data_IF_141633248931
#
_entry.id   IF_141633248931
#
_cell.length_a   1.000
_cell.length_b   1.000
_cell.length_c   1.000
_cell.angle_alpha   90.00
_cell.angle_beta   90.00
_cell.angle_gamma   90.00
#
_symmetry.space_group_name_H-M   'P 1'
#
loop_
_entity.id
_entity.type
_entity.pdbx_description
1 polymer ?
#
# COMPACT_ATOMS: atom_id res chain seq x y z
N UNK A 1 27.08 -16.63 -11.24
CA UNK A 1 25.62 -17.68 -10.62
C UNK A 1 24.15 -16.96 -10.94
N UNK A 2 23.82 -17.25 -11.94
CA UNK A 2 22.13 -17.03 -11.91
C UNK A 2 21.76 -17.24 -11.04
N UNK A 3 20.74 -16.66 -10.32
CA UNK A 3 19.92 -16.56 -8.77
C UNK A 3 18.51 -15.98 -9.63
N UNK A 4 18.35 -17.05 -9.89
CA UNK A 4 17.05 -17.22 -10.61
C UNK A 4 15.91 -16.51 -9.33
N UNK A 5 15.47 -15.62 -9.09
CA UNK A 5 14.20 -15.30 -8.56
C UNK A 5 13.05 -16.60 -8.94
N UNK A 6 13.02 -17.53 -7.81
CA UNK A 6 12.06 -18.27 -7.85
C UNK A 6 10.61 -18.13 -7.94
N UNK A 7 10.16 -17.08 -8.65
CA UNK A 7 8.94 -16.99 -9.19
C UNK A 7 8.04 -17.97 -8.05
N UNK A 8 7.51 -17.80 -7.15
CA UNK A 8 6.38 -18.48 -6.56
C UNK A 8 5.31 -19.71 -7.21
N UNK A 9 5.52 -20.95 -7.75
CA UNK A 9 4.70 -21.03 -8.43
C UNK A 9 3.45 -21.77 -7.71
N UNK A 10 2.20 -21.09 -8.65
CA UNK A 10 0.61 -21.38 -8.15
C UNK A 10 0.55 -19.93 -7.05
N UNK A 11 -0.63 -20.46 -6.72
CA UNK A 11 -1.27 -19.50 -5.56
C UNK A 11 -0.39 -19.16 -4.25
N UNK A 12 -0.24 -18.15 -3.86
CA UNK A 12 0.39 -17.83 -2.75
C UNK A 12 -0.06 -18.61 -1.55
N UNK A 13 -1.66 -18.91 -1.64
CA UNK A 13 -1.81 -19.83 -0.33
C UNK A 13 -1.85 -21.33 -0.31
N UNK A 14 -1.42 -21.70 -1.14
CA UNK A 14 -1.04 -23.10 -1.47
C UNK A 14 0.46 -23.46 -1.39
N UNK A 15 1.37 -22.43 -0.35
CA UNK A 15 2.53 -22.27 -0.43
C UNK A 15 2.81 -22.51 0.90
N UNK A 16 3.97 -23.55 0.97
CA UNK A 16 3.94 -23.54 2.61
C UNK A 16 5.46 -22.66 3.14
N UNK A 17 5.28 -21.89 4.05
CA UNK A 17 6.16 -20.49 4.38
C UNK A 17 6.30 -21.03 5.70
N UNK A 18 7.66 -21.27 6.11
CA UNK A 18 7.94 -21.60 7.48
C UNK A 18 9.27 -20.24 7.42
N UNK A 19 9.26 -19.30 8.67
CA UNK A 19 10.16 -18.28 8.78
C UNK A 19 11.55 -18.95 9.75
N UNK A 20 12.61 -18.40 9.71
CA UNK A 20 13.64 -18.90 10.23
C UNK A 20 13.77 -19.21 11.80
N UNK A 21 12.83 -18.53 12.16
CA UNK A 21 12.46 -18.55 13.69
C UNK A 21 11.35 -19.39 14.31
N UNK A 22 11.28 -20.26 13.18
CA UNK A 22 10.30 -21.45 13.67
C UNK A 22 8.37 -21.03 13.32
N UNK A 23 8.44 -19.53 12.69
CA UNK A 23 7.11 -19.06 12.67
C UNK A 23 6.21 -19.93 11.26
N UNK A 24 4.95 -20.47 11.41
CA UNK A 24 4.73 -21.01 10.40
C UNK A 24 3.68 -20.01 9.65
N UNK A 25 3.74 -20.01 8.76
CA UNK A 25 2.46 -19.34 7.57
C UNK A 25 0.74 -20.13 7.75
N UNK A 26 -0.51 -19.49 8.16
CA UNK A 26 -1.00 -20.01 8.51
C UNK A 26 -2.17 -18.78 7.47
N UNK A 27 -2.88 -19.68 6.40
CA UNK A 27 -3.75 -19.05 5.51
C UNK A 27 -4.79 -18.21 6.28
N UNK A 28 -5.12 -17.17 6.07
CA UNK A 28 -7.16 -16.30 6.58
C UNK A 28 -7.55 -16.16 5.43
N UNK A 29 -8.39 -16.50 5.15
CA UNK A 29 -9.50 -16.00 4.43
C UNK A 29 -10.16 -14.39 4.48
N UNK A 30 -10.09 -13.53 3.74
CA UNK A 30 -10.77 -11.97 3.87
C UNK A 30 -11.74 -11.79 3.06
N UNK A 31 -12.98 -12.01 3.81
CA UNK A 31 -13.97 -11.81 2.92
C UNK A 31 -13.65 -9.68 2.29
N UNK A 32 -13.86 -9.44 1.18
CA UNK A 32 -13.82 -8.20 0.51
C UNK A 32 -14.52 -8.21 -0.17
N UNK A 33 -14.55 -7.13 -1.20
CA UNK A 33 -15.15 -6.75 -2.64
C UNK A 33 -14.40 -6.29 -3.53
N UNK A 34 -14.42 -6.06 -4.77
CA UNK A 34 -13.95 -5.38 -5.84
C UNK A 34 -15.01 -4.30 -6.60
N UNK A 35 -14.57 -3.45 -5.79
CA UNK A 35 -15.19 -2.01 -6.33
C UNK A 35 -14.52 -1.15 -7.71
N UNK A 36 -15.28 -1.02 -8.55
CA UNK A 36 -15.03 -0.11 -9.64
C UNK A 36 -13.81 0.73 -9.67
N UNK A 37 -14.49 1.68 -8.41
CA UNK A 37 -13.77 3.18 -8.39
C UNK A 37 -14.15 3.73 -6.81
N UNK A 38 -13.84 4.66 -6.26
CA UNK A 38 -13.99 5.16 -5.74
C UNK A 38 -14.96 5.93 -4.92
N UNK A 39 -15.98 6.02 -5.88
CA UNK A 39 -17.61 6.64 -6.02
C UNK A 39 -18.31 5.47 -5.31
N UNK A 40 -18.43 4.35 -5.62
CA UNK A 40 -18.44 2.86 -5.58
C UNK A 40 -18.32 2.54 -4.02
N UNK A 41 -17.05 2.65 -3.48
CA UNK A 41 -16.60 2.47 -2.25
C UNK A 41 -17.79 3.51 -1.31
N UNK A 42 -17.45 4.71 -1.81
CA UNK A 42 -17.84 5.73 -0.75
C UNK A 42 -19.82 5.80 -0.77
N UNK A 43 -20.86 5.40 -1.90
CA UNK A 43 -21.99 5.70 -2.20
C UNK A 43 -22.74 4.67 -2.15
N UNK A 44 -22.10 3.69 -2.50
CA UNK A 44 -22.50 2.21 -3.05
C UNK A 44 -21.88 1.11 -2.81
N UNK A 45 -21.69 1.13 -1.41
CA UNK A 45 -21.22 -0.04 -0.83
C UNK A 45 -21.71 -1.30 -0.82
N UNK A 46 -22.82 -1.34 -1.46
CA UNK A 46 -23.91 -2.73 -1.07
C UNK A 46 -23.73 -3.07 -2.43
N UNK A 47 -23.48 -2.53 -3.71
CA UNK A 47 -23.33 -2.69 -5.11
C UNK A 47 -22.13 -3.40 -5.76
N UNK A 48 -21.21 -3.48 -4.41
CA UNK A 48 -19.60 -3.57 -4.58
C UNK A 48 -19.75 -4.90 -5.01
N UNK A 49 -18.91 -5.68 -6.36
CA UNK A 49 -18.89 -7.45 -6.36
C UNK A 49 -18.21 -7.80 -5.10
N UNK A 50 -18.75 -8.99 -4.22
CA UNK A 50 -17.66 -9.54 -3.36
C UNK A 50 -16.87 -10.70 -4.07
N UNK A 51 -15.86 -10.90 -2.87
CA UNK A 51 -14.48 -11.96 -3.16
C UNK A 51 -14.28 -11.99 -2.33
N UNK A 52 -13.93 -13.22 -2.31
CA UNK A 52 -13.07 -13.84 -0.49
C UNK A 52 -11.82 -13.75 -1.20
N UNK A 53 -10.54 -12.74 -0.65
CA UNK A 53 -8.92 -12.82 -0.64
C UNK A 53 -9.01 -14.01 0.40
N UNK A 54 -7.47 -13.91 -0.05
CA UNK A 54 -6.46 -14.86 1.27
C UNK A 54 -4.96 -13.83 1.88
N UNK A 55 -4.75 -14.36 2.39
CA UNK A 55 -3.23 -14.26 2.93
C UNK A 55 -2.99 -15.34 3.91
N UNK A 56 -1.34 -14.88 4.27
CA UNK A 56 -0.56 -15.90 5.20
C UNK A 56 -0.69 -15.18 6.58
N UNK A 57 -0.74 -15.63 7.95
CA UNK A 57 -1.08 -15.07 8.92
C UNK A 57 0.75 -15.49 9.73
N UNK A 58 1.77 -15.14 10.01
CA UNK A 58 2.70 -15.59 10.67
C UNK A 58 2.65 -14.83 13.01
N UNK A 59 2.62 -15.51 13.08
CA UNK A 59 2.82 -15.07 14.66
C UNK A 59 4.24 -15.35 15.32
N UNK A 60 5.02 -14.40 15.96
CA UNK A 60 6.22 -14.50 16.48
C UNK A 60 6.05 -15.50 17.34
N UNK A 61 7.22 -16.10 17.84
CA UNK A 61 7.64 -17.74 18.45
C UNK A 61 7.11 -17.49 20.14
N UNK A 62 7.12 -16.09 20.55
CA UNK A 62 6.98 -15.94 21.83
C UNK A 62 5.61 -15.02 22.17
N UNK A 63 4.40 -15.65 22.63
CA UNK A 63 3.24 -15.36 23.01
C UNK A 63 2.99 -15.36 24.42
N UNK A 64 2.85 -14.74 24.74
CA UNK A 64 1.94 -14.10 26.27
C UNK A 64 0.40 -13.44 26.39
N UNK A 65 0.71 -12.34 25.44
CA UNK A 65 -0.04 -11.16 25.30
C UNK A 65 -0.16 -10.56 23.89
N UNK A 66 -1.35 -10.00 23.45
CA UNK A 66 -1.78 -9.81 22.19
C UNK A 66 -0.44 -8.91 21.44
N UNK A 67 -0.14 -8.98 20.44
CA UNK A 67 1.09 -8.69 19.50
C UNK A 67 0.49 -7.74 19.18
N UNK A 68 1.59 -6.89 18.11
CA UNK A 68 1.31 -5.59 17.26
C UNK A 68 1.30 -6.56 15.86
N UNK A 69 0.57 -6.05 14.72
CA UNK A 69 1.03 -6.72 13.44
C UNK A 69 1.36 -5.90 12.46
N UNK A 70 1.46 -6.60 11.46
CA UNK A 70 2.06 -5.42 10.22
C UNK A 70 1.80 -6.13 9.37
N UNK A 71 0.60 -5.63 8.59
CA UNK A 71 0.43 -6.50 7.07
C UNK A 71 0.91 -5.73 5.84
N UNK A 72 1.74 -6.57 4.91
CA UNK A 72 2.25 -6.47 4.11
C UNK A 72 1.63 -6.33 2.40
N UNK A 73 1.66 -5.80 1.90
CA UNK A 73 0.72 -5.15 0.68
C UNK A 73 1.28 -5.35 -0.43
N UNK A 74 1.44 -6.63 -1.28
CA UNK A 74 2.28 -6.26 -2.47
C UNK A 74 1.75 -5.25 -3.59
N UNK A 75 3.06 -5.05 -4.38
CA UNK A 75 3.19 -4.40 -5.41
C UNK A 75 2.20 -4.85 -6.82
N UNK A 76 2.65 -3.97 -8.17
CA UNK A 76 1.67 -4.35 -9.45
C UNK A 76 2.30 -6.45 -9.96
N UNK A 77 3.18 -6.90 -9.23
CA UNK A 77 3.48 -8.39 -9.44
C UNK A 77 3.00 -9.31 -8.71
N UNK A 78 1.76 -8.73 -7.48
CA UNK A 78 1.56 -9.67 -6.47
C UNK A 78 2.53 -9.87 -5.47
N UNK A 79 2.31 -10.93 -4.44
CA UNK A 79 3.22 -11.48 -3.64
C UNK A 79 4.23 -11.91 -4.19
N UNK A 80 5.51 -11.58 -3.61
CA UNK A 80 6.92 -11.86 -4.28
C UNK A 80 7.72 -12.01 -3.09
N UNK A 81 9.26 -12.56 -3.38
CA UNK A 81 10.33 -13.23 -2.24
C UNK A 81 10.33 -12.10 -1.09
N UNK A 82 10.37 -10.44 -1.55
CA UNK A 82 10.50 -9.71 -1.15
C UNK A 82 9.86 -9.47 0.36
N UNK A 83 8.30 -9.85 -0.24
CA UNK A 83 7.23 -9.27 0.65
C UNK A 83 7.63 -10.48 2.10
N UNK A 84 7.79 -11.80 1.43
CA UNK A 84 8.35 -12.96 2.45
C UNK A 84 9.10 -12.31 3.37
N UNK A 85 10.40 -11.86 2.78
CA UNK A 85 11.23 -11.42 3.28
C UNK A 85 11.50 -10.38 4.53
N UNK A 86 10.73 -8.87 4.31
CA UNK A 86 9.99 -8.29 5.10
C UNK A 86 8.98 -8.60 5.81
N UNK A 87 8.29 -9.32 5.83
CA UNK A 87 7.42 -10.06 6.75
C UNK A 87 8.15 -11.15 8.17
N UNK A 88 9.27 -12.12 7.11
CA UNK A 88 10.17 -12.21 8.31
C UNK A 88 11.16 -11.66 9.29
N UNK A 89 11.13 -10.61 8.68
CA UNK A 89 12.51 -9.89 9.59
C UNK A 89 11.45 -8.74 10.59
N UNK A 90 10.30 -8.65 10.45
CA UNK A 90 9.16 -7.86 11.35
C UNK A 90 8.72 -8.91 12.31
N UNK A 91 8.70 -10.33 12.03
CA UNK A 91 8.38 -11.45 12.68
C UNK A 91 9.48 -11.68 14.02
N UNK A 92 10.79 -11.74 13.38
CA UNK A 92 12.05 -11.93 13.87
C UNK A 92 12.08 -10.78 15.18
N UNK A 93 11.67 -9.24 14.67
CA UNK A 93 11.71 -8.69 15.63
C UNK A 93 10.21 -8.38 16.93
N UNK A 94 9.52 -9.59 16.67
CA UNK A 94 8.20 -9.78 17.53
C UNK A 94 7.07 -9.03 17.38
N UNK A 95 6.99 -8.44 15.81
CA UNK A 95 5.70 -8.72 15.17
C UNK A 95 4.58 -9.75 14.50
N UNK A 96 3.36 -9.70 15.09
CA UNK A 96 2.77 -10.88 14.01
C UNK A 96 2.75 -9.85 12.85
N UNK A 97 2.68 -10.82 11.39
CA UNK A 97 3.45 -10.37 9.82
C UNK A 97 1.87 -11.01 9.42
N UNK A 98 1.54 -10.77 8.46
CA UNK A 98 0.12 -10.70 7.14
C UNK A 98 0.18 -10.34 6.00
N UNK A 99 1.02 -11.29 4.93
CA UNK A 99 0.87 -11.01 3.71
C UNK A 99 -0.04 -11.36 2.96
N UNK A 100 -0.68 -9.95 3.03
CA UNK A 100 -1.92 -10.17 2.19
C UNK A 100 -1.55 -10.31 0.14
N UNK A 101 -2.71 -11.69 -0.13
CA UNK A 101 -2.82 -11.43 -1.78
C UNK A 101 -4.09 -10.96 -1.89
N UNK A 102 -4.02 -9.90 -2.91
CA UNK A 102 -4.97 -9.45 -3.54
C UNK A 102 -5.01 -9.57 -4.49
N UNK A 103 -4.64 -10.42 -5.62
CA UNK A 103 -4.33 -11.00 -7.28
C UNK A 103 -4.74 -12.17 -7.14
N UNK A 104 -5.05 -13.48 -6.39
CA UNK A 104 -5.16 -14.87 -6.73
C UNK A 104 -6.07 -14.88 -6.73
N UNK A 105 -7.36 -14.39 -5.79
CA UNK A 105 -8.56 -14.60 -5.92
C UNK A 105 -9.29 -14.18 -6.71
N UNK A 106 -8.85 -12.78 -7.71
CA UNK A 106 -8.78 -12.56 -8.88
C UNK A 106 -8.69 -13.08 -10.13
N UNK A 107 -7.89 -13.85 -9.91
CA UNK A 107 -7.57 -14.73 -11.61
C UNK A 107 -6.45 -13.99 -12.03
N UNK A 108 -6.08 -12.93 -11.44
CA UNK A 108 -4.23 -11.69 -11.84
C UNK A 108 -3.29 -12.23 -11.32
N UNK A 109 -2.41 -12.16 -12.57
CA UNK A 109 -1.21 -12.40 -11.98
C UNK A 109 -0.12 -11.31 -12.07
N UNK A 110 -0.45 -10.42 -12.57
CA UNK A 110 0.37 -8.81 -12.96
C UNK A 110 -0.27 -7.75 -13.19
N UNK A 111 -0.16 -6.70 -12.90
CA UNK A 111 -0.93 -5.34 -13.30
C UNK A 111 0.09 -4.78 -13.71
N UNK A 112 1.26 -5.41 -14.04
CA UNK A 112 2.19 -4.53 -14.55
C UNK A 112 1.91 -3.30 -15.68
N UNK A 113 1.64 -4.51 -17.14
CA UNK A 113 1.11 -4.31 -18.15
C UNK A 113 -0.10 -3.30 -18.24
N UNK A 114 -0.94 -3.72 -17.27
CA UNK A 114 -2.47 -3.20 -17.59
C UNK A 114 -2.78 -3.22 -15.91
N UNK A 115 -2.43 -1.70 -15.52
CA UNK A 115 -3.15 -1.28 -14.03
C UNK A 115 -4.53 -1.39 -13.57
N UNK A 116 -5.46 -1.44 -14.92
CA UNK A 116 -6.95 -1.89 -14.24
C UNK A 116 -7.68 -2.23 -14.60
N UNK A 117 -7.08 -3.66 -14.61
CA UNK A 117 -7.46 -5.07 -14.29
C UNK A 117 -8.39 -5.43 -13.19
N UNK A 118 -7.71 -4.45 -12.31
CA UNK A 118 -8.81 -4.25 -11.15
C UNK A 118 -8.85 -2.74 -10.41
N UNK A 119 -9.50 -2.01 -9.64
CA UNK A 119 -9.06 -0.58 -9.43
C UNK A 119 -8.21 -0.46 -8.27
N UNK A 120 -7.84 0.86 -8.30
CA UNK A 120 -6.82 1.26 -7.18
C UNK A 120 -7.75 0.98 -5.94
N UNK A 121 -9.29 0.94 -6.07
CA UNK A 121 -10.02 1.53 -4.55
C UNK A 121 -9.97 0.17 -4.00
N UNK A 122 -10.47 -0.70 -5.60
CA UNK A 122 -10.20 -2.23 -4.36
C UNK A 122 -8.73 -2.84 -3.60
N UNK A 123 -8.07 -2.54 -4.42
CA UNK A 123 -7.00 -2.57 -3.85
C UNK A 123 -6.30 -1.79 -1.95
N UNK A 124 -7.28 -0.72 -1.78
CA UNK A 124 -7.50 0.10 -0.85
C UNK A 124 -8.24 -0.33 -0.09
N UNK A 125 -9.26 -0.95 -0.53
CA UNK A 125 -10.57 -2.01 0.18
C UNK A 125 -9.96 -3.07 0.90
N UNK A 126 -9.16 -3.75 0.23
CA UNK A 126 -8.67 -4.94 0.82
C UNK A 126 -8.07 -4.99 1.98
N UNK A 127 -7.45 -4.10 1.88
CA UNK A 127 -6.28 -3.47 3.21
C UNK A 127 -7.17 -3.19 4.14
N UNK A 128 -8.30 -2.91 4.09
CA UNK A 128 -9.09 -2.23 5.56
C UNK A 128 -10.07 -3.68 5.46
N UNK A 129 -10.47 -3.95 5.08
CA UNK A 129 -11.06 -5.74 5.08
C UNK A 129 -9.98 -6.41 5.58
N UNK A 130 -8.88 -6.58 5.60
CA UNK A 130 -7.72 -7.36 6.42
C UNK A 130 -8.21 -7.06 7.32
N UNK A 131 -7.86 -5.92 7.88
CA UNK A 131 -7.86 -5.14 9.07
C UNK A 131 -8.57 -5.63 9.96
N UNK A 132 -10.06 -5.28 9.28
CA UNK A 132 -11.10 -6.10 10.01
C UNK A 132 -11.56 -7.42 10.47
N UNK A 133 -10.93 -7.92 9.82
CA UNK A 133 -10.66 -9.33 10.35
C UNK A 133 -9.64 -9.74 11.33
N UNK A 134 -8.44 -9.16 11.06
CA UNK A 134 -7.14 -9.31 11.52
C UNK A 134 -7.58 -8.75 12.85
N UNK A 135 -8.16 -7.57 12.87
CA UNK A 135 -8.11 -6.59 14.20
C UNK A 135 -9.27 -7.57 15.57
N UNK A 136 -9.69 -9.01 14.78
CA UNK A 136 -11.01 -9.18 15.54
C UNK A 136 -9.78 -10.66 16.72
N UNK A 137 -8.92 -10.80 16.15
CA UNK A 137 -8.40 -12.09 16.39
C UNK A 137 -7.36 -11.86 17.96
N UNK A 138 -7.68 -12.73 18.74
CA UNK A 138 -7.04 -12.51 20.01
C UNK A 138 -6.11 -12.26 19.89
N UNK A 139 -5.16 -13.28 19.61
CA UNK A 139 -3.45 -12.97 19.30
C UNK A 139 -3.17 -11.79 18.89
N UNK A 140 -3.73 -10.64 18.21
CA UNK A 140 -3.44 -9.06 18.02
C UNK A 140 -4.04 -7.92 18.41
N UNK A 141 -3.25 -7.37 19.42
CA UNK A 141 -3.37 -6.08 19.52
C UNK A 141 -3.85 -5.53 18.30
N UNK A 142 -5.79 -5.19 18.67
CA UNK A 142 -5.70 -4.32 17.21
C UNK A 142 -5.85 -2.69 17.26
N UNK A 143 -5.56 -2.31 18.61
CA UNK A 143 -4.50 -0.58 19.02
C UNK A 143 -3.79 -0.20 18.17
N UNK A 144 -3.10 -1.34 17.75
CA UNK A 144 -1.31 -2.03 17.11
C UNK A 144 -1.24 -2.52 15.61
N UNK A 145 -1.85 -2.11 14.78
CA UNK A 145 -1.97 -3.05 13.61
C UNK A 145 -1.62 -1.81 12.87
N UNK A 146 -0.55 -1.64 12.17
CA UNK A 146 0.03 -1.15 10.99
C UNK A 146 -0.07 -1.71 9.59
N UNK A 147 0.55 -1.51 8.43
CA UNK A 147 0.73 -1.45 7.43
C UNK A 147 1.92 -0.72 6.46
N UNK A 148 2.35 -1.42 5.79
CA UNK A 148 3.52 -1.83 4.65
C UNK A 148 3.08 -2.19 3.27
N UNK A 149 3.38 -1.06 2.31
CA UNK A 149 2.81 -1.17 1.17
C UNK A 149 3.43 -0.83 0.11
N UNK A 150 3.74 -1.62 -1.21
CA UNK A 150 4.78 -1.69 -1.85
C UNK A 150 4.79 -1.27 -3.46
N UNK A 151 4.72 -0.36 -4.15
CA UNK A 151 4.63 0.48 -5.21
C UNK A 151 3.16 0.82 -5.33
N UNK A 152 2.56 -0.48 -5.84
CA UNK A 152 0.72 -0.32 -6.17
C UNK A 152 -0.17 -0.30 -4.50
N UNK A 153 0.77 -1.22 -3.92
CA UNK A 153 0.47 -1.72 -2.03
C UNK A 153 0.69 -0.24 -1.64
N UNK A 154 1.94 -0.01 -2.34
CA UNK A 154 1.92 1.67 -1.18
C UNK A 154 1.23 2.60 -1.53
N UNK A 155 0.08 2.73 -2.62
CA UNK A 155 -1.15 3.53 -2.91
C UNK A 155 -1.75 3.46 -2.07
N UNK A 156 -2.35 1.89 -2.09
CA UNK A 156 -3.00 1.11 -1.36
C UNK A 156 -3.20 0.98 0.19
N UNK A 157 -1.97 1.33 0.97
CA UNK A 157 -2.17 1.70 2.26
C UNK A 157 -2.21 3.36 2.80
N UNK A 158 -1.38 4.10 1.32
CA UNK A 158 -1.86 5.33 1.54
C UNK A 158 -3.37 6.04 1.68
N UNK A 159 -3.90 5.28 0.52
CA UNK A 159 -5.76 5.09 0.22
C UNK A 159 -6.46 4.89 1.68
N UNK A 160 -6.04 3.87 1.96
CA UNK A 160 -6.23 2.95 3.20
C UNK A 160 -6.71 3.79 4.43
N UNK A 161 -4.97 5.00 4.78
CA UNK A 161 -5.17 6.17 5.62
C UNK A 161 -5.77 6.90 6.00
N UNK A 162 -6.79 7.25 4.60
CA UNK A 162 -7.20 8.70 4.87
C UNK A 162 -8.29 7.90 4.99
N UNK A 163 -9.17 9.50 6.17
CA UNK A 163 -10.10 8.53 7.15
C UNK A 163 -11.77 8.80 5.95
N UNK A 164 -11.63 9.78 4.97
CA UNK A 164 -12.58 9.81 4.81
C UNK A 164 -12.89 8.42 3.70
N UNK A 165 -11.99 7.81 3.12
CA UNK A 165 -11.89 6.25 2.77
C UNK A 165 -12.30 5.31 3.81
N UNK A 166 -11.11 5.66 4.99
CA UNK A 166 -11.19 4.58 6.11
C UNK A 166 -12.78 4.44 6.46
N UNK A 167 -13.45 5.46 6.91
CA UNK A 167 -14.77 5.56 7.38
C UNK A 167 -15.49 4.52 6.89
N UNK A 168 -15.93 4.48 5.63
CA UNK A 168 -16.74 3.41 4.78
C UNK A 168 -16.37 2.22 5.07
N UNK A 169 -15.37 1.63 5.56
CA UNK A 169 -15.10 0.75 5.07
C UNK A 169 -14.81 -0.43 7.21
N UNK A 170 -14.42 0.78 7.91
CA UNK A 170 -14.06 0.37 9.24
C UNK A 170 -14.66 1.10 10.12
N UNK A 171 -14.54 1.19 11.38
CA UNK A 171 -15.36 2.30 12.36
C UNK A 171 -14.80 3.31 12.60
N UNK A 172 -15.67 4.35 12.64
CA UNK A 172 -15.09 5.81 12.86
C UNK A 172 -13.76 5.71 14.09
N UNK A 173 -13.80 4.74 15.13
CA UNK A 173 -13.41 4.83 16.54
C UNK A 173 -11.76 4.24 15.84
N UNK A 174 -11.87 3.22 14.72
CA UNK A 174 -10.87 2.58 14.31
C UNK A 174 -10.30 3.09 13.69
N UNK A 175 -8.44 2.44 13.82
CA UNK A 175 -7.50 3.25 12.01
C UNK A 175 -6.59 2.93 12.22
N UNK A 176 -5.68 2.27 11.41
CA UNK A 176 -3.76 1.56 11.35
C UNK A 176 -3.41 2.49 12.28
N UNK A 177 -2.76 2.21 12.62
CA UNK A 177 -1.89 2.78 13.40
C UNK A 177 -0.44 3.62 13.04
N UNK A 178 -0.13 3.37 11.69
CA UNK A 178 0.83 4.10 10.95
C UNK A 178 0.78 2.89 9.83
N UNK A 179 1.47 3.75 8.89
CA UNK A 179 0.89 2.71 7.40
C UNK A 179 2.71 3.35 6.42
N UNK A 180 3.88 2.98 6.20
CA UNK A 180 4.80 2.66 5.46
C UNK A 180 4.22 2.44 3.64
N UNK A 181 4.69 3.31 2.75
CA UNK A 181 4.57 3.25 1.38
C UNK A 181 5.80 3.52 0.92
N UNK A 182 6.21 2.20 0.58
CA UNK A 182 7.24 2.15 -0.39
C UNK A 182 6.66 2.30 -1.88
N UNK A 183 7.86 3.08 -2.67
CA UNK A 183 7.41 3.29 -3.70
C UNK A 183 6.44 4.04 -4.11
N UNK A 184 5.47 4.18 -3.35
CA UNK A 184 3.84 4.43 -4.01
C UNK A 184 3.64 5.27 -5.14
N UNK A 185 2.45 4.69 -6.11
CA UNK A 185 2.33 5.51 -7.32
C UNK A 185 1.31 6.26 -6.31
N UNK A 186 1.08 7.66 -7.16
CA UNK A 186 0.89 8.84 -6.10
C UNK A 186 0.04 9.78 -7.00
N UNK A 187 -0.05 9.10 -8.74
CA UNK A 187 -0.98 9.72 -9.49
C UNK A 187 -2.75 9.41 -8.94
N UNK A 188 -3.22 9.26 -7.73
CA UNK A 188 -4.47 9.26 -7.57
C UNK A 188 -4.29 10.35 -6.43
N UNK A 189 -5.34 11.10 -5.81
CA UNK A 189 -4.50 11.61 -4.44
C UNK A 189 -6.19 12.18 -4.52
N UNK A 190 -6.76 12.07 -2.65
CA UNK A 190 -7.83 12.85 -2.20
C UNK A 190 -7.78 14.03 -1.62
N UNK A 191 -8.79 15.19 -2.20
CA UNK A 191 -8.79 16.43 -1.95
C UNK A 191 -8.61 16.66 -0.86
N UNK A 192 -9.22 15.46 -0.44
CA UNK A 192 -9.36 15.80 1.52
C UNK A 192 -8.81 14.36 2.26
N UNK A 193 -7.02 14.64 2.26
CA UNK A 193 -6.45 13.52 2.71
C UNK A 193 -5.85 13.18 3.81
N UNK A 194 -6.95 13.95 4.89
CA UNK A 194 -6.73 13.49 6.02
C UNK A 194 -6.62 12.52 6.67
N UNK A 195 -5.68 12.03 7.41
CA UNK A 195 -5.35 10.29 7.92
C UNK A 195 -5.62 10.86 9.51
N UNK A 196 -6.16 11.34 10.23
CA UNK A 196 -6.59 10.95 11.57
C UNK A 196 -5.57 10.89 12.32
N UNK A 197 -5.14 9.91 13.47
CA UNK A 197 -4.04 9.45 14.12
C UNK A 197 -2.94 8.30 13.37
N UNK A 198 -3.14 7.86 12.22
CA UNK A 198 -2.51 7.32 10.87
C UNK A 198 -1.26 8.00 11.19
N UNK A 199 -0.34 7.31 11.86
CA UNK A 199 1.11 8.11 10.90
C UNK A 199 1.35 7.39 9.51
N UNK A 200 1.74 8.23 8.99
CA UNK A 200 2.90 8.37 7.40
C UNK A 200 3.84 7.98 7.40
N UNK A 201 4.07 6.90 6.67
CA UNK A 201 5.72 7.49 6.10
C UNK A 201 5.71 6.67 5.04
N UNK A 202 6.73 7.44 3.92
CA UNK A 202 7.01 7.33 2.51
C UNK A 202 8.18 7.17 2.20
N UNK A 203 8.60 5.96 1.53
CA UNK A 203 10.24 5.57 0.96
C UNK A 203 10.22 5.98 -0.23
N UNK A 204 10.98 6.77 -0.88
CA UNK A 204 10.90 6.92 -2.29
C UNK A 204 12.54 6.87 -3.12
N UNK A 205 12.35 6.31 -4.09
CA UNK A 205 13.59 6.27 -5.24
C UNK A 205 13.51 7.93 -5.36
N UNK A 206 14.88 8.36 -5.73
CA UNK A 206 15.07 9.68 -6.52
C UNK A 206 14.98 9.67 -8.10
N UNK A 207 15.79 7.77 -8.72
CA UNK A 207 15.94 7.88 -9.71
C UNK A 207 14.52 7.18 -10.17
N UNK A 208 13.66 7.04 -9.63
CA UNK A 208 12.33 6.07 -9.77
C UNK A 208 11.66 6.52 -11.42
N UNK A 209 11.60 5.32 -12.21
CA UNK A 209 11.19 5.72 -13.57
C UNK A 209 9.65 5.51 -13.78
N UNK A 210 9.19 4.56 -12.40
CA UNK A 210 7.77 4.15 -12.53
C UNK A 210 6.36 5.30 -11.46
N UNK A 211 7.47 5.24 -10.30
CA UNK A 211 6.61 6.48 -10.02
C UNK A 211 7.25 8.06 -9.45
N UNK A 212 6.24 9.06 -9.61
CA UNK A 212 6.72 10.12 -9.45
C UNK A 212 7.11 10.50 -8.08
N UNK A 213 8.59 10.95 -7.45
CA UNK A 213 8.93 11.32 -6.01
C UNK A 213 8.10 13.00 -5.81
N UNK A 214 7.96 13.50 -6.78
CA UNK A 214 6.97 14.70 -6.42
C UNK A 214 5.75 14.82 -6.19
N UNK A 215 4.97 13.71 -6.90
CA UNK A 215 3.70 12.99 -6.44
C UNK A 215 3.54 12.38 -5.24
N UNK A 216 4.82 12.08 -4.30
CA UNK A 216 4.91 11.30 -3.21
C UNK A 216 5.10 12.43 -2.60
N UNK A 217 5.47 13.27 -2.38
CA UNK A 217 5.80 14.50 -2.06
C UNK A 217 4.58 15.12 -1.67
N UNK A 218 4.09 15.30 -2.61
CA UNK A 218 3.14 16.75 -2.61
C UNK A 218 1.53 16.07 -1.92
N UNK A 219 1.45 14.54 -2.29
CA UNK A 219 0.38 13.73 -0.93
C UNK A 219 0.94 13.99 0.03
N UNK A 220 2.35 13.78 0.84
CA UNK A 220 3.00 13.44 1.96
C UNK A 220 2.61 15.45 2.51
N UNK A 221 2.86 16.27 1.78
CA UNK A 221 2.67 17.69 2.10
C UNK A 221 1.17 18.09 2.23
N UNK A 222 0.18 17.61 1.37
CA UNK A 222 -1.32 17.79 1.90
C UNK A 222 -1.48 17.06 2.67
N UNK A 223 -1.36 15.86 3.09
CA UNK A 223 -1.68 15.14 4.58
C UNK A 223 -0.90 16.40 5.47
N UNK A 224 -0.05 16.90 5.93
CA UNK A 224 1.18 17.58 7.24
C UNK A 224 0.03 18.72 7.21
N UNK A 225 -0.50 19.02 5.70
CA UNK A 225 -1.52 20.61 5.83
C UNK A 225 -2.73 20.39 6.12
N UNK A 226 -3.33 19.38 6.62
CA UNK A 226 -4.13 18.54 7.58
C UNK A 226 -4.19 18.24 9.14
N UNK A 227 -3.06 18.32 9.08
CA UNK A 227 -2.91 18.00 10.78
C UNK A 227 -2.00 16.58 10.80
N UNK A 228 -2.08 15.74 10.01
CA UNK A 228 -1.60 14.61 9.69
C UNK A 228 -0.05 14.12 10.00
N UNK A 229 0.36 13.64 10.46
CA UNK A 229 1.86 12.77 11.00
C UNK A 229 2.23 12.54 9.66
N UNK A 230 2.70 13.03 8.78
CA UNK A 230 3.04 12.75 7.80
C UNK A 230 4.88 12.81 7.56
N UNK A 231 5.63 11.69 6.94
CA UNK A 231 7.38 11.76 6.32
C UNK A 231 7.68 11.14 4.90
N UNK A 232 8.32 11.44 4.81
CA UNK A 232 8.92 11.39 3.08
C UNK A 232 10.33 10.63 3.14
N UNK A 233 10.90 9.86 2.81
CA UNK A 233 12.59 9.81 2.85
C UNK A 233 12.84 9.81 1.42
N UNK A 234 13.55 10.39 1.19
CA UNK A 234 14.27 10.37 -0.55
C UNK A 234 15.48 9.56 -0.37
N UNK A 235 15.05 8.58 -0.86
CA UNK A 235 16.39 7.36 -1.18
C UNK A 235 17.57 7.96 -2.30
N UNK A 236 18.29 8.53 -2.43
CA UNK A 236 19.65 8.80 -3.73
C UNK A 236 19.78 7.18 -4.42
N UNK A 237 19.37 7.76 -5.83
CA UNK A 237 20.03 7.22 -7.20
C UNK A 237 19.65 5.86 -6.96
N UNK A 238 18.06 5.65 -6.01
CA UNK A 238 17.25 4.24 -6.18
C UNK A 238 16.64 4.30 -6.93
N UNK A 239 16.25 3.35 -7.69
CA UNK A 239 15.19 3.41 -8.90
C UNK A 239 14.07 2.18 -8.20
N UNK A 240 12.97 2.28 -8.77
CA UNK A 240 11.95 1.33 -8.76
C UNK A 240 12.06 0.21 -7.98
N UNK A 241 11.33 0.25 -6.91
CA UNK A 241 11.77 -1.15 -6.01
C UNK A 241 12.57 -1.57 -5.52
N UNK A 242 13.58 -1.00 -5.00
CA UNK A 242 15.15 -0.99 -4.50
C UNK A 242 15.63 -1.48 -3.56
N UNK A 243 13.86 -2.28 -2.48
CA UNK A 243 14.09 -2.98 -1.40
C UNK A 243 14.54 -4.49 -2.31
N UNK A 244 14.40 -4.64 -3.50
CA UNK A 244 14.47 -6.03 -3.92
C UNK A 244 15.97 -6.33 -4.09
N UNK A 245 16.84 -7.90 -4.34
CA UNK A 245 18.00 -8.25 -4.27
C UNK A 245 17.64 -8.63 -5.85
N UNK A 246 17.73 -7.46 -6.55
CA UNK A 246 17.48 -8.05 -8.16
C UNK A 246 18.45 -7.04 -8.94
N UNK A 247 19.21 -7.77 -9.90
CA UNK A 247 19.44 -6.09 -10.48
C UNK A 247 18.27 -5.38 -11.00
N UNK A 248 18.76 -3.96 -11.53
CA UNK A 248 17.97 -3.10 -12.10
C UNK A 248 17.70 -3.60 -13.18
N UNK A 249 16.14 -3.72 -14.02
CA UNK A 249 15.83 -4.12 -15.43
C UNK A 249 15.17 -2.92 -16.10
N UNK A 250 14.88 -2.75 -17.44
CA UNK A 250 14.16 -2.22 -18.06
C UNK A 250 12.78 -3.23 -18.22
N UNK A 251 11.98 -2.35 -17.51
CA UNK A 251 10.46 -3.28 -18.21
C UNK A 251 9.80 -2.38 -19.33
N UNK A 252 9.53 -3.19 -20.56
CA UNK A 252 9.32 -2.40 -21.68
C UNK A 252 7.45 -2.05 -21.71
N UNK A 253 6.83 -2.87 -21.17
CA UNK A 253 5.43 -3.09 -20.86
C UNK A 253 5.07 -2.50 -19.91
N UNK A 254 5.51 -2.08 -19.06
CA UNK A 254 4.84 -1.11 -17.78
C UNK A 254 4.16 -0.18 -18.07
N UNK A 255 3.04 0.10 -17.58
CA UNK A 255 1.81 0.54 -17.94
C UNK A 255 1.83 1.99 -16.99
N UNK A 256 2.74 2.11 -16.55
CA UNK A 256 3.21 3.28 -15.53
C UNK A 256 3.90 4.55 -15.99
N UNK A 257 3.52 5.41 -15.72
CA UNK A 257 4.79 7.22 -16.01
C UNK A 257 4.85 7.79 -15.03
N UNK A 258 5.97 8.31 -14.57
CA UNK A 258 6.44 9.57 -13.43
C UNK A 258 5.64 11.01 -13.82
N UNK A 259 5.59 10.65 -15.26
CA UNK A 259 4.78 12.05 -15.69
C UNK A 259 3.65 12.27 -15.96
N UNK A 260 2.62 11.30 -15.69
CA UNK A 260 1.74 11.39 -15.29
C UNK A 260 0.97 12.73 -14.61
N UNK A 261 -0.25 12.76 -15.10
CA UNK A 261 -0.75 14.03 -14.08
C UNK A 261 -1.34 13.19 -13.16
N UNK A 262 -1.55 14.01 -12.11
CA UNK A 262 -2.30 13.66 -10.37
C UNK A 262 -3.68 13.61 -11.23
N UNK A 263 -4.32 12.99 -10.78
CA UNK A 263 -6.11 12.84 -10.68
C UNK A 263 -6.43 12.86 -9.53
N UNK A 264 -7.27 13.86 -9.09
CA UNK A 264 -7.80 14.16 -7.43
C UNK A 264 -9.07 13.13 -7.56
N UNK A 265 -9.76 13.23 -6.09
CA UNK A 265 -11.00 12.33 -5.77
C UNK A 265 -11.33 13.23 -4.83
N UNK A 266 -12.58 13.70 -5.00
CA UNK A 266 -13.30 14.58 -4.86
C UNK A 266 -13.81 13.78 -3.07
N UNK A 267 -14.65 14.10 -1.79
CA UNK A 267 -15.33 14.16 -1.07
C UNK A 267 -16.66 12.82 -1.09
N UNK A 268 -17.11 12.53 -2.58
CA UNK A 268 -18.09 12.32 -3.03
C UNK A 268 -17.13 10.65 -3.93
N UNK A 269 -16.30 10.64 -4.17
CA UNK A 269 -15.63 9.62 -4.92
C UNK A 269 -15.14 9.92 -6.19
N UNK A 270 -15.67 11.29 -6.78
CA UNK A 270 -15.82 11.46 -8.35
C UNK A 270 -14.12 11.95 -8.33
N UNK A 271 -13.48 11.39 -10.21
CA UNK A 271 -12.26 11.62 -10.44
C UNK A 271 -12.88 12.83 -10.88
N UNK A 272 -11.17 14.30 -10.54
CA UNK A 272 -11.07 14.98 -10.69
C UNK A 272 -9.45 15.27 -11.95
N UNK A 273 -10.00 15.21 -13.06
CA UNK A 273 -8.52 15.49 -13.59
C UNK A 273 -8.61 17.24 -14.21
N UNK A 274 -6.98 17.78 -13.52
CA UNK A 274 -6.79 19.01 -13.67
C UNK A 274 -6.54 19.03 -15.26
N UNK A 275 -7.02 20.44 -15.55
CA UNK A 275 -6.71 20.74 -16.60
C UNK A 275 -6.01 22.04 -16.52
N UNK A 276 -5.37 22.91 -17.52
CA UNK A 276 -4.57 24.10 -18.13
C UNK A 276 -5.52 25.26 -16.94
N UNK A 277 -6.93 25.19 -17.09
CA UNK A 277 -7.69 25.63 -16.12
C UNK A 277 -8.16 26.02 -14.88
N UNK A 278 -7.65 24.60 -14.24
CA UNK A 278 -7.98 23.85 -12.94
C UNK A 278 -7.13 24.62 -12.29
N UNK A 279 -6.70 25.40 -10.82
CA UNK A 279 -6.00 25.41 -9.93
C UNK A 279 -5.35 25.00 -9.19
N UNK A 280 -3.91 24.55 -9.37
CA UNK A 280 -3.56 23.74 -8.48
C UNK A 280 -4.09 23.91 -7.26
N UNK A 281 -4.12 22.90 -6.23
CA UNK A 281 -4.76 22.59 -5.17
C UNK A 281 -3.38 23.26 -4.29
N UNK A 282 -3.89 24.54 -3.19
CA UNK A 282 -3.40 25.57 -2.71
C UNK A 282 -1.91 24.62 -2.01
N UNK A 283 -1.78 23.57 -1.50
CA UNK A 283 -0.73 22.56 -1.52
C UNK A 283 0.38 21.82 -2.55
N UNK A 284 -0.41 22.25 -3.58
CA UNK A 284 0.77 21.55 -4.81
C UNK A 284 2.32 22.82 -4.88
N UNK A 285 2.60 22.53 -4.07
CA UNK A 285 3.98 23.53 -4.32
C UNK A 285 5.45 22.31 -4.81
N UNK A 286 4.49 21.25 -5.61
CA UNK A 286 5.65 20.62 -5.93
C UNK A 286 6.94 20.32 -6.33
N UNK A 287 6.85 21.31 -7.48
CA UNK A 287 8.35 21.65 -8.06
C UNK A 287 9.25 22.42 -6.76
N UNK A 288 9.07 23.03 -6.51
CA UNK A 288 9.77 23.65 -5.14
C UNK A 288 10.59 23.25 -4.21
N UNK A 289 9.17 22.23 -3.94
CA UNK A 289 9.27 21.34 -2.40
C UNK A 289 10.22 20.46 -2.63
N UNK A 290 9.98 19.67 -3.83
CA UNK A 290 10.94 18.56 -4.19
C UNK A 290 12.58 19.18 -4.75
N UNK A 291 12.71 20.71 -5.20
CA UNK A 291 14.35 20.97 -5.13
C UNK A 291 14.50 21.28 -3.78
N UNK A 292 13.74 21.44 -2.50
CA UNK A 292 13.82 22.26 -1.50
C UNK A 292 14.33 20.73 -0.81
N UNK A 293 14.21 19.66 -0.84
CA UNK A 293 14.75 18.25 -0.35
C UNK A 293 16.03 17.71 -1.08
N UNK A 294 15.79 18.09 -2.10
CA UNK A 294 16.99 17.80 -2.98
C UNK A 294 18.27 18.27 -2.36
N UNK A 295 17.95 19.78 -1.88
CA UNK A 295 19.01 20.56 -1.81
C UNK A 295 18.97 20.54 0.14
N UNK A 296 18.38 20.10 0.55
CA UNK A 296 18.63 19.98 1.98
C UNK A 296 19.11 18.27 2.53
N UNK A 297 19.65 17.48 1.69
CA UNK A 297 20.00 16.47 1.49
C UNK A 297 21.38 16.18 0.70
N UNK A 298 21.64 17.24 -0.01
CA UNK A 298 23.08 17.45 -0.03
C UNK A 298 23.79 18.26 0.61
#
# INVERSE_FOLDING_TARGET
MTTNETTLSGRFRDQEIIFANGSRGVNIDIPSASPVNYFQVLNAPGDMPTITLDGKLFLPPVTGDPVPLVMIIPGSLGVAPSHVSHAEALNAAGFATFVLDCFGARAVTSTVANQTQFSFAASAYDVLAAYSVLAKRPEIDATRIGAQGHSRGGSAVLTAATSRFASTVIRADESLAGVLAAYPWCGQQFLDPGVGRTAVRVLMGDADEWCSPMQAQGQCQAIRLTGGDASMRLVAEAQHSFDRDTPVELIPDASVSPAAPTTYIDNDGAMIHPTADTPDPLWWTGTLCYMASRLALA
#
